data_IF_824942360505
#
_entry.id   IF_824942360505
#
_cell.length_a   1.000
_cell.length_b   1.000
_cell.length_c   1.000
_cell.angle_alpha   90.00
_cell.angle_beta   90.00
_cell.angle_gamma   90.00
#
_symmetry.space_group_name_H-M   'P 1'
#
loop_
_entity.id
_entity.type
_entity.pdbx_description
1 polymer ?
#
# COMPACT_ATOMS: atom_id res chain seq x y z
N UNK A 1 27.41 -25.77 17.35
CA UNK A 1 26.51 -26.77 16.50
C UNK A 1 26.88 -26.72 15.55
N UNK A 2 27.52 -27.13 14.21
CA UNK A 2 27.49 -27.09 13.26
C UNK A 2 26.57 -27.47 12.27
N UNK A 3 25.60 -26.26 11.38
CA UNK A 3 24.51 -26.91 10.74
C UNK A 3 25.26 -27.44 9.48
N UNK A 4 24.86 -28.73 9.60
CA UNK A 4 25.46 -29.16 8.46
C UNK A 4 24.08 -28.87 7.23
N UNK A 5 24.58 -28.46 6.30
CA UNK A 5 23.96 -27.92 4.68
C UNK A 5 23.84 -29.31 4.04
N UNK A 6 22.62 -29.15 3.83
CA UNK A 6 22.08 -30.86 3.01
C UNK A 6 22.20 -30.05 1.29
N UNK A 7 23.28 -30.64 0.65
CA UNK A 7 23.45 -30.77 -0.94
C UNK A 7 22.06 -30.09 -1.85
N UNK A 8 21.14 -31.05 -1.56
CA UNK A 8 19.85 -30.70 -2.04
C UNK A 8 19.64 -29.65 -2.29
N UNK A 9 19.26 -28.87 -3.71
CA UNK A 9 18.61 -27.78 -3.99
C UNK A 9 16.75 -27.70 -4.24
N UNK A 10 16.31 -29.10 -4.32
CA UNK A 10 14.98 -28.98 -4.92
C UNK A 10 14.25 -28.05 -4.27
N UNK A 11 12.99 -27.48 -5.00
CA UNK A 11 12.42 -26.12 -4.15
C UNK A 11 10.79 -26.89 -4.34
N UNK A 12 10.70 -27.84 -5.03
CA UNK A 12 9.20 -28.86 -5.58
C UNK A 12 9.75 -30.36 -5.13
N UNK A 13 8.26 -30.86 -4.93
CA UNK A 13 8.46 -32.36 -4.96
C UNK A 13 6.99 -32.78 -5.55
N UNK A 14 7.25 -33.93 -6.74
CA UNK A 14 5.65 -34.06 -6.68
C UNK A 14 5.08 -35.07 -6.00
N UNK A 15 3.38 -35.08 -6.30
CA UNK A 15 2.58 -35.88 -5.07
C UNK A 15 3.12 -37.41 -4.73
N UNK A 16 3.80 -37.80 -5.98
CA UNK A 16 3.79 -39.31 -5.72
C UNK A 16 5.81 -39.59 -4.82
N UNK A 17 5.93 -38.04 -4.42
CA UNK A 17 7.35 -37.84 -3.53
C UNK A 17 8.35 -38.49 -4.22
N UNK A 18 8.67 -38.61 -5.56
CA UNK A 18 9.85 -39.10 -6.54
C UNK A 18 10.53 -37.92 -6.94
N UNK A 19 9.49 -37.50 -7.43
CA UNK A 19 10.66 -36.09 -8.16
C UNK A 19 11.08 -34.74 -7.35
N UNK A 20 12.15 -34.48 -7.72
CA UNK A 20 12.63 -33.49 -6.79
C UNK A 20 12.96 -32.53 -7.76
N UNK A 21 12.76 -31.40 -7.86
CA UNK A 21 12.66 -30.29 -8.55
C UNK A 21 13.01 -29.13 -8.53
N UNK A 22 14.17 -27.91 -9.05
CA UNK A 22 14.37 -26.86 -9.01
C UNK A 22 13.32 -25.90 -10.09
N UNK A 23 12.41 -25.43 -9.66
CA UNK A 23 11.49 -24.71 -10.42
C UNK A 23 11.29 -23.53 -9.38
N UNK A 24 11.35 -22.78 -8.60
CA UNK A 24 11.43 -21.78 -7.82
C UNK A 24 13.05 -20.69 -7.64
N UNK A 25 12.81 -19.88 -8.46
CA UNK A 25 13.69 -18.82 -8.36
C UNK A 25 13.56 -17.19 -7.97
N UNK A 26 14.82 -16.96 -7.08
CA UNK A 26 14.68 -15.36 -6.68
C UNK A 26 15.67 -14.65 -7.43
N UNK A 27 15.02 -13.93 -8.19
CA UNK A 27 15.43 -13.08 -9.35
C UNK A 27 15.93 -11.45 -8.29
N UNK A 28 17.40 -11.41 -8.52
CA UNK A 28 17.24 -9.93 -8.22
C UNK A 28 18.18 -8.87 -9.21
N UNK A 29 17.81 -7.52 -9.74
CA UNK A 29 18.70 -6.83 -10.40
C UNK A 29 20.03 -7.15 -10.17
N UNK A 30 20.92 -7.12 -11.18
CA UNK A 30 22.20 -7.21 -10.98
C UNK A 30 23.09 -6.09 -10.01
N UNK A 31 22.93 -4.87 -9.91
CA UNK A 31 23.03 -3.79 -9.18
C UNK A 31 22.94 -4.47 -7.52
N UNK A 32 22.16 -4.74 -7.16
CA UNK A 32 22.52 -5.61 -5.60
C UNK A 32 23.16 -7.18 -5.40
N UNK A 33 23.37 -7.78 -6.46
CA UNK A 33 23.94 -9.23 -6.34
C UNK A 33 24.90 -9.17 -5.23
N UNK A 34 25.62 -8.64 -4.63
CA UNK A 34 26.50 -8.24 -3.49
C UNK A 34 25.67 -8.30 -2.39
N UNK A 35 24.45 -7.68 -2.76
CA UNK A 35 23.82 -7.56 -1.31
C UNK A 35 22.95 -9.00 -0.83
N UNK A 36 22.53 -9.89 -1.68
CA UNK A 36 22.42 -11.50 -1.77
C UNK A 36 23.39 -11.78 -0.73
N UNK A 37 22.99 -12.13 0.66
CA UNK A 37 24.25 -13.10 1.73
C UNK A 37 24.09 -14.67 1.70
N UNK A 38 22.37 -15.20 1.88
CA UNK A 38 22.55 -16.64 1.72
C UNK A 38 21.10 -16.87 0.98
N UNK A 39 21.03 -17.63 0.09
CA UNK A 39 19.59 -18.34 -0.35
C UNK A 39 19.78 -19.83 0.46
N UNK A 40 18.79 -20.40 0.94
CA UNK A 40 18.40 -21.44 1.24
C UNK A 40 17.04 -21.85 0.83
N UNK A 41 16.92 -23.41 0.83
CA UNK A 41 15.72 -24.06 0.74
C UNK A 41 15.07 -24.48 2.21
N UNK A 42 14.01 -24.47 2.58
CA UNK A 42 13.56 -24.52 4.02
C UNK A 42 12.98 -26.15 3.92
N UNK A 43 13.31 -27.02 3.86
CA UNK A 43 12.71 -28.50 4.00
C UNK A 43 11.85 -28.71 5.26
N UNK A 44 12.26 -28.67 6.78
CA UNK A 44 11.91 -28.58 7.68
C UNK A 44 10.29 -27.42 7.80
N UNK A 45 10.19 -26.28 6.76
CA UNK A 45 8.99 -25.29 7.07
C UNK A 45 7.81 -26.74 6.75
N UNK A 46 6.92 -26.38 7.20
CA UNK A 46 5.25 -26.90 7.03
C UNK A 46 4.61 -25.55 6.04
N UNK A 47 4.44 -26.19 4.97
CA UNK A 47 3.63 -24.85 4.56
C UNK A 47 2.38 -25.75 3.86
N UNK A 48 2.27 -26.47 4.21
CA UNK A 48 0.82 -27.93 3.23
C UNK A 48 0.74 -27.41 1.98
N UNK A 49 2.54 -27.30 1.53
CA UNK A 49 2.30 -27.71 -0.51
C UNK A 49 3.11 -28.39 -0.59
N UNK A 50 3.27 -29.35 -1.63
CA UNK A 50 4.06 -29.96 -2.47
C UNK A 50 5.42 -28.83 -2.81
N UNK A 51 5.53 -27.66 -2.72
CA UNK A 51 6.79 -26.91 -2.72
C UNK A 51 7.59 -26.22 -1.44
N UNK A 52 8.32 -26.59 -1.32
CA UNK A 52 9.40 -25.88 -0.41
C UNK A 52 9.52 -24.55 -0.13
N UNK A 53 9.40 -24.73 0.90
CA UNK A 53 9.69 -22.70 1.30
C UNK A 53 11.03 -22.12 0.35
N UNK A 54 11.70 -21.24 -0.24
CA UNK A 54 12.77 -20.90 -0.67
C UNK A 54 12.85 -19.39 0.23
N UNK A 55 13.98 -18.82 0.90
CA UNK A 55 13.96 -17.78 1.32
C UNK A 55 15.74 -17.06 1.04
N UNK A 56 15.72 -15.74 1.40
CA UNK A 56 16.84 -15.01 0.78
C UNK A 56 16.86 -14.33 2.03
N UNK A 57 18.23 -14.20 2.55
CA UNK A 57 18.77 -13.40 3.59
C UNK A 57 19.56 -12.04 2.52
N UNK A 58 19.30 -10.97 2.67
CA UNK A 58 19.81 -10.01 2.28
C UNK A 58 19.94 -8.51 2.74
N UNK A 59 21.29 -7.85 2.40
CA UNK A 59 21.46 -6.84 3.31
C UNK A 59 21.40 -5.85 2.12
N UNK A 60 19.93 -4.79 2.93
CA UNK A 60 19.28 -3.85 1.48
C UNK A 60 19.04 -2.45 2.91
N UNK A 61 20.05 -1.77 2.42
CA UNK A 61 19.69 -0.42 3.11
C UNK A 61 18.10 0.43 2.70
N UNK A 62 17.31 0.16 3.55
CA UNK A 62 15.75 1.02 2.48
C UNK A 62 16.26 2.31 3.17
N UNK A 63 15.48 3.00 1.08
CA UNK A 63 16.12 4.74 1.26
C UNK A 63 14.65 5.02 2.61
N UNK A 64 15.70 5.84 3.73
CA UNK A 64 14.95 7.38 4.52
C UNK A 64 14.37 8.20 3.53
N UNK A 65 15.06 8.44 2.43
CA UNK A 65 14.16 9.25 1.54
C UNK A 65 12.64 8.99 1.57
N UNK A 66 12.01 9.17 2.11
CA UNK A 66 10.46 9.30 1.57
C UNK A 66 10.75 10.81 1.18
N UNK A 67 10.36 10.00 -0.37
CA UNK A 67 9.61 11.14 -1.26
C UNK A 67 9.08 12.59 -0.44
N UNK A 68 9.52 13.93 0.00
CA UNK A 68 8.73 14.35 0.61
C UNK A 68 7.87 15.53 -0.18
N UNK A 69 8.33 15.22 -1.61
CA UNK A 69 7.06 15.43 -2.70
C UNK A 69 5.61 14.87 -2.62
N UNK A 70 5.76 13.77 -1.79
CA UNK A 70 4.63 13.43 -1.12
C UNK A 70 4.06 13.66 -0.15
N UNK A 71 4.76 14.38 0.44
CA UNK A 71 4.30 14.41 2.22
C UNK A 71 3.92 16.46 2.22
N UNK A 72 3.51 16.96 0.79
CA UNK A 72 2.44 18.09 0.98
C UNK A 72 1.48 17.71 0.83
N UNK A 73 1.08 16.56 1.57
CA UNK A 73 -0.38 16.69 2.15
C UNK A 73 -0.86 17.85 2.99
N UNK A 74 -1.74 18.20 2.11
CA UNK A 74 -2.13 19.59 2.96
C UNK A 74 -2.80 19.08 4.35
N UNK A 75 -2.86 20.27 5.23
CA UNK A 75 -2.89 19.95 6.12
C UNK A 75 -4.61 19.22 6.55
N UNK A 76 -4.60 18.27 7.78
CA UNK A 76 -6.03 17.83 7.42
C UNK A 76 -7.16 18.70 7.83
N UNK A 77 -7.87 19.22 7.59
CA UNK A 77 -9.72 20.12 7.90
C UNK A 77 -9.81 19.19 9.68
N UNK A 78 -9.81 20.99 10.01
CA UNK A 78 -10.29 21.12 11.35
C UNK A 78 -11.81 20.50 11.91
N UNK A 79 -12.15 19.35 11.62
CA UNK A 79 -13.18 18.59 11.86
C UNK A 79 -13.97 18.57 13.30
N UNK A 80 -12.94 19.24 14.26
CA UNK A 80 -13.37 19.63 15.64
C UNK A 80 -14.43 20.63 15.78
N UNK A 81 -14.36 22.09 14.84
CA UNK A 81 -15.35 23.00 14.58
C UNK A 81 -16.79 22.50 14.37
N UNK A 82 -17.07 21.08 14.03
CA UNK A 82 -18.42 20.95 12.96
C UNK A 82 -18.92 20.58 14.70
N UNK A 83 -18.33 20.46 15.75
CA UNK A 83 -18.92 20.63 17.39
C UNK A 83 -19.92 22.10 17.28
N UNK A 84 -19.63 22.70 16.83
CA UNK A 84 -20.40 23.98 16.84
C UNK A 84 -21.44 23.87 16.28
N UNK A 85 -22.63 23.62 16.07
CA UNK A 85 -23.85 23.73 15.08
C UNK A 85 -23.84 24.56 14.37
N UNK A 86 -23.75 25.73 14.54
CA UNK A 86 -23.72 27.31 13.63
C UNK A 86 -22.43 26.63 12.34
N UNK A 87 -21.54 25.83 12.54
CA UNK A 87 -20.64 26.06 11.49
C UNK A 87 -20.85 24.24 11.05
N UNK A 88 -21.74 23.64 11.58
CA UNK A 88 -21.82 22.63 11.32
C UNK A 88 -23.33 22.86 9.81
N UNK A 89 -24.06 23.78 10.41
CA UNK A 89 -25.06 23.70 9.51
C UNK A 89 -24.60 24.69 8.21
N UNK A 90 -23.51 26.17 8.95
CA UNK A 90 -23.03 26.26 7.19
C UNK A 90 -22.28 25.53 6.32
N UNK A 91 -21.30 24.05 6.90
CA UNK A 91 -20.86 23.45 6.21
C UNK A 91 -21.64 22.79 5.60
N UNK A 92 -23.04 22.42 5.85
CA UNK A 92 -24.16 21.19 5.18
C UNK A 92 -24.54 22.44 3.77
N UNK A 93 -25.06 23.76 4.20
CA UNK A 93 -25.34 24.79 3.48
C UNK A 93 -24.48 24.46 1.73
N UNK A 94 -23.13 24.96 2.62
CA UNK A 94 -22.24 24.95 1.25
C UNK A 94 -21.63 23.79 0.69
N UNK A 95 -22.12 22.44 1.17
CA UNK A 95 -21.68 20.70 1.27
C UNK A 95 -22.89 21.32 -0.39
N UNK A 96 -23.91 21.13 0.31
CA UNK A 96 -25.34 20.79 -0.74
C UNK A 96 -24.92 22.21 -1.78
N UNK A 97 -24.84 23.07 -1.68
CA UNK A 97 -24.65 24.07 -2.76
C UNK A 97 -23.84 23.71 -3.95
N UNK A 98 -22.71 23.26 -3.19
CA UNK A 98 -21.54 23.12 -4.39
C UNK A 98 -21.66 21.10 -4.75
N UNK A 99 -22.30 20.41 -4.71
CA UNK A 99 -22.57 18.98 -4.59
C UNK A 99 -23.17 18.80 -6.57
N UNK A 100 -22.90 18.39 -7.63
CA UNK A 100 -23.55 18.29 -8.33
C UNK A 100 -24.65 17.27 -8.89
N UNK A 101 -25.94 17.47 -9.44
CA UNK A 101 -26.98 16.78 -9.30
C UNK A 101 -27.15 15.33 -10.16
N UNK A 102 -27.64 14.38 -9.85
CA UNK A 102 -27.81 13.39 -10.55
C UNK A 102 -27.59 13.02 -11.91
N UNK A 103 -28.29 14.24 -12.95
CA UNK A 103 -28.29 14.39 -13.95
C UNK A 103 -26.79 14.76 -14.46
N UNK A 104 -26.35 15.74 -14.00
CA UNK A 104 -24.89 15.99 -14.19
C UNK A 104 -24.06 15.03 -13.69
N UNK A 105 -24.25 14.06 -12.48
CA UNK A 105 -23.22 13.13 -12.69
C UNK A 105 -23.15 12.20 -13.60
N UNK A 106 -24.24 11.52 -14.21
CA UNK A 106 -24.52 10.69 -15.10
C UNK A 106 -24.47 11.18 -16.60
N UNK A 107 -24.09 12.09 -16.94
CA UNK A 107 -23.22 12.96 -17.69
C UNK A 107 -22.01 12.70 -17.81
N UNK A 108 -21.51 12.57 -16.79
CA UNK A 108 -19.76 12.14 -16.93
C UNK A 108 -19.36 10.72 -16.66
N UNK A 109 -18.05 10.88 -16.87
CA UNK A 109 -17.39 9.64 -16.63
C UNK A 109 -16.98 9.47 -14.90
N UNK A 110 -17.05 7.90 -14.54
CA UNK A 110 -17.25 8.19 -12.99
C UNK A 110 -16.06 8.61 -12.62
N UNK A 111 -14.35 8.74 -13.18
CA UNK A 111 -13.42 9.58 -12.56
C UNK A 111 -13.79 10.60 -12.36
N UNK A 112 -14.42 11.43 -13.12
CA UNK A 112 -14.95 13.36 -13.31
C UNK A 112 -16.06 13.77 -12.62
N UNK A 113 -16.92 12.42 -12.63
CA UNK A 113 -18.40 12.56 -11.20
C UNK A 113 -17.60 12.74 -9.72
N UNK A 114 -16.76 11.53 -9.95
CA UNK A 114 -15.95 11.76 -8.45
C UNK A 114 -15.12 12.64 -7.62
N UNK A 115 -14.36 13.12 -8.97
CA UNK A 115 -13.33 14.55 -8.82
C UNK A 115 -14.29 16.08 -8.50
N UNK A 116 -15.29 15.95 -9.29
CA UNK A 116 -16.03 16.95 -8.56
C UNK A 116 -16.68 16.71 -7.46
N UNK A 117 -17.21 15.29 -6.66
CA UNK A 117 -18.26 15.08 -5.55
C UNK A 117 -16.50 15.47 -4.43
N UNK A 118 -15.61 15.35 -4.95
CA UNK A 118 -14.10 15.21 -3.82
C UNK A 118 -13.97 17.03 -4.04
N UNK A 119 -14.11 17.34 -5.05
CA UNK A 119 -13.71 18.93 -4.96
C UNK A 119 -14.91 19.55 -4.28
N UNK A 120 -16.43 19.60 -4.03
CA UNK A 120 -17.33 19.94 -3.57
C UNK A 120 -16.93 19.91 -1.77
N UNK A 121 -16.75 18.83 -1.49
CA UNK A 121 -16.57 18.35 0.13
C UNK A 121 -15.18 19.10 0.16
N UNK A 122 -14.04 19.05 -0.41
CA UNK A 122 -13.14 19.95 -0.28
C UNK A 122 -12.87 22.05 -0.25
N UNK A 123 -14.23 22.30 -1.00
CA UNK A 123 -13.97 23.47 -1.13
C UNK A 123 -15.20 24.07 -0.06
N UNK A 124 -16.32 23.05 0.45
CA UNK A 124 -17.23 23.58 1.70
C UNK A 124 -16.07 23.47 2.44
N UNK A 125 -15.32 22.50 2.65
CA UNK A 125 -14.50 22.16 3.98
C UNK A 125 -13.41 22.94 4.24
N UNK A 126 -12.79 23.71 3.18
CA UNK A 126 -11.55 24.79 2.96
C UNK A 126 -12.77 26.01 3.53
N UNK A 127 -13.79 26.58 3.40
CA UNK A 127 -14.56 28.04 3.54
C UNK A 127 -15.05 27.78 4.82
N UNK A 128 -15.11 26.73 5.24
CA UNK A 128 -15.87 26.39 6.72
C UNK A 128 -15.43 26.01 7.79
N UNK A 129 -13.94 25.00 7.59
CA UNK A 129 -13.65 24.43 8.71
C UNK A 129 -11.87 24.61 8.75
N UNK A 130 -11.62 25.15 7.54
CA UNK A 130 -9.69 25.32 7.55
C UNK A 130 -9.44 24.40 7.65
N UNK A 131 -7.79 24.67 7.89
CA UNK A 131 -7.04 24.06 8.14
C UNK A 131 -6.29 23.31 9.86
N UNK A 132 -6.64 22.21 10.41
CA UNK A 132 -6.21 21.66 11.69
C UNK A 132 -4.77 21.94 11.88
N UNK A 133 -4.54 22.80 13.07
CA UNK A 133 -2.99 23.01 13.49
C UNK A 133 -2.43 21.72 13.72
N UNK A 134 -1.41 21.53 13.44
CA UNK A 134 -0.34 20.15 13.82
C UNK A 134 0.26 20.47 15.11
N UNK A 135 -0.24 20.53 16.35
CA UNK A 135 0.62 20.53 17.12
C UNK A 135 1.21 19.21 17.70
#
# INVERSE_FOLDING_TARGET
AQKAYSNDKATWTSPDQRTKTQIDHVLIDGRFFSDVTHVRTFRGANIDSDHYLVGVDMRSKLSTVFNQRRSRRAPPFNTACLQNGEVAHSYAQQLEANLPGEEELGATSLEDGWSRIRSAIGSAAEATLGSAIRV
#
